data_IF_188961206861
#
_entry.id   IF_188961206861
#
_cell.length_a   1.000
_cell.length_b   1.000
_cell.length_c   1.000
_cell.angle_alpha   90.00
_cell.angle_beta   90.00
_cell.angle_gamma   90.00
#
_symmetry.space_group_name_H-M   'P 1'
#
loop_
_entity.id
_entity.type
_entity.pdbx_description
1 polymer ?
#
# COMPACT_ATOMS: atom_id res chain seq x y z
N UNK A 1 -16.05 16.96 0.40
CA UNK A 1 -15.15 15.94 1.21
C UNK A 1 -14.04 17.06 1.66
N UNK A 2 -14.42 17.60 3.20
CA UNK A 2 -13.33 18.54 3.72
C UNK A 2 -11.89 17.75 3.98
N UNK A 3 -11.21 18.85 4.79
CA UNK A 3 -9.95 18.56 5.26
C UNK A 3 -9.76 16.94 6.12
N UNK A 4 -10.57 17.51 7.15
CA UNK A 4 -10.95 16.29 8.33
C UNK A 4 -10.45 14.85 7.34
N UNK A 5 -11.78 14.71 6.43
CA UNK A 5 -11.73 13.34 5.59
C UNK A 5 -10.56 12.96 4.92
N UNK A 6 -9.63 13.55 4.62
CA UNK A 6 -8.65 13.29 3.98
C UNK A 6 -7.29 13.40 4.98
N UNK A 7 -7.72 13.61 6.04
CA UNK A 7 -6.41 13.38 7.61
C UNK A 7 -7.23 12.55 8.08
N UNK A 8 -8.52 11.73 7.87
CA UNK A 8 -8.65 9.91 8.67
C UNK A 8 -8.13 9.83 7.53
N UNK A 9 -8.43 9.63 6.17
CA UNK A 9 -7.70 8.62 5.39
C UNK A 9 -6.07 8.48 5.24
N UNK A 10 -5.10 9.27 5.47
CA UNK A 10 -3.95 9.65 5.61
C UNK A 10 -3.46 8.87 7.17
N UNK A 11 -4.00 8.93 7.84
CA UNK A 11 -4.01 8.27 9.39
C UNK A 11 -4.23 6.61 9.12
N UNK A 12 -5.07 6.28 8.29
CA UNK A 12 -5.57 5.33 7.79
C UNK A 12 -4.45 4.33 7.29
N UNK A 13 -4.00 5.16 6.34
CA UNK A 13 -2.77 4.42 5.34
C UNK A 13 -1.95 4.30 5.89
N UNK A 14 -1.58 5.22 6.87
CA UNK A 14 0.18 4.88 8.03
C UNK A 14 -0.25 3.98 9.19
N UNK A 15 -1.72 3.85 9.71
CA UNK A 15 -1.63 2.82 10.37
C UNK A 15 -1.30 1.51 9.90
N UNK A 16 -2.36 1.07 8.60
CA UNK A 16 -2.48 -0.01 7.97
C UNK A 16 -0.90 -0.33 7.01
N UNK A 17 -0.13 0.77 7.15
CA UNK A 17 1.49 0.52 6.82
C UNK A 17 2.39 -0.45 7.77
N UNK A 18 1.91 0.22 8.54
CA UNK A 18 2.52 0.10 10.00
C UNK A 18 2.25 -1.59 10.79
N UNK A 19 1.03 -1.85 10.36
CA UNK A 19 0.37 -2.91 10.48
C UNK A 19 1.11 -4.28 9.57
N UNK A 20 1.04 -3.49 8.40
CA UNK A 20 1.54 -4.55 7.24
C UNK A 20 2.94 -4.92 7.72
N UNK A 21 3.57 -3.54 7.99
CA UNK A 21 5.16 -3.94 8.41
C UNK A 21 5.27 -4.96 9.62
N UNK A 22 4.22 -5.21 10.73
CA UNK A 22 4.64 -5.74 11.79
C UNK A 22 4.19 -7.08 11.03
N UNK A 23 3.11 -7.38 10.37
CA UNK A 23 3.05 -8.85 10.11
C UNK A 23 3.98 -9.14 9.14
N UNK A 24 4.46 -8.94 8.40
CA UNK A 24 5.88 -9.35 7.47
C UNK A 24 6.88 -9.30 8.49
N UNK A 25 6.98 -8.78 9.44
CA UNK A 25 8.16 -9.05 10.13
C UNK A 25 7.85 -10.71 11.24
N UNK A 26 6.54 -10.32 11.06
CA UNK A 26 6.35 -11.99 11.82
C UNK A 26 5.73 -13.05 10.98
N UNK A 27 6.64 -13.13 9.87
CA UNK A 27 6.19 -13.73 9.00
C UNK A 27 4.64 -13.91 8.78
N UNK A 28 4.27 -13.40 8.91
CA UNK A 28 2.46 -13.45 8.17
C UNK A 28 2.17 -12.22 7.07
N UNK A 29 3.04 -12.43 6.20
CA UNK A 29 2.77 -11.61 4.83
C UNK A 29 1.38 -11.93 4.47
N UNK A 30 1.07 -13.47 4.45
CA UNK A 30 -0.67 -12.75 3.96
C UNK A 30 -1.50 -12.22 4.60
N UNK A 31 -1.09 -11.92 6.12
CA UNK A 31 -2.33 -10.87 6.70
C UNK A 31 -2.14 -9.31 6.11
N UNK A 32 -0.55 -9.40 5.83
CA UNK A 32 -0.44 -8.10 5.28
C UNK A 32 -1.13 -7.48 4.21
N UNK A 33 -1.00 -8.48 3.24
CA UNK A 33 -1.31 -8.24 1.73
C UNK A 33 -2.93 -7.27 1.58
N UNK A 34 -3.61 -7.29 2.63
CA UNK A 34 -4.72 -7.01 2.17
C UNK A 34 -5.11 -5.26 2.51
N UNK A 35 -4.12 -5.27 3.84
CA UNK A 35 -3.43 -3.78 4.59
C UNK A 35 -3.05 -2.96 3.31
N UNK A 36 -2.04 -3.68 2.67
CA UNK A 36 -1.31 -2.86 1.70
C UNK A 36 -2.15 -2.32 0.52
N UNK A 37 -3.08 -3.56 0.01
CA UNK A 37 -4.00 -3.25 -0.93
C UNK A 37 -4.65 -2.04 -0.78
N UNK A 38 -5.25 -1.70 0.59
CA UNK A 38 -5.81 -0.97 1.52
C UNK A 38 -5.60 0.13 1.12
N UNK A 39 -4.34 0.40 1.69
CA UNK A 39 -3.55 1.93 1.19
C UNK A 39 -3.12 2.01 -0.29
N UNK A 40 -3.04 1.54 -1.20
CA UNK A 40 -3.08 2.21 -2.58
C UNK A 40 -4.53 2.32 -2.73
N UNK A 41 -5.24 1.52 -2.69
CA UNK A 41 -6.84 2.13 -2.71
C UNK A 41 -7.35 3.45 -1.96
N UNK A 42 -6.68 3.68 -0.84
CA UNK A 42 -7.08 5.20 -0.36
C UNK A 42 -6.22 5.88 -0.42
N UNK A 43 -4.86 6.01 -0.99
CA UNK A 43 -3.70 6.77 -0.99
C UNK A 43 -3.81 6.81 -2.73
N UNK A 44 -3.52 5.67 -3.60
CA UNK A 44 -3.41 5.86 -4.89
C UNK A 44 -1.71 5.41 -5.34
N UNK A 45 -1.12 4.72 -5.84
CA UNK A 45 0.13 4.82 -6.35
C UNK A 45 1.32 5.76 -6.26
N UNK A 46 0.54 7.01 -6.53
CA UNK A 46 1.55 8.14 -6.63
C UNK A 46 1.50 8.53 -5.06
N UNK A 47 0.82 8.45 -4.29
CA UNK A 47 0.98 9.21 -3.18
C UNK A 47 2.09 8.29 -2.30
N UNK A 48 2.82 8.84 -1.45
CA UNK A 48 3.68 8.28 -0.81
C UNK A 48 3.49 6.82 -0.34
N UNK A 49 2.49 6.81 0.38
CA UNK A 49 1.82 5.99 1.20
C UNK A 49 1.49 4.79 0.50
N UNK A 50 0.84 4.92 -0.67
CA UNK A 50 -0.04 4.52 -1.72
C UNK A 50 1.17 4.10 -2.41
N UNK A 51 2.58 4.57 -2.51
CA UNK A 51 3.77 4.25 -3.41
C UNK A 51 4.25 2.85 -2.50
N UNK A 52 4.56 3.22 -1.26
CA UNK A 52 5.41 2.23 -0.58
C UNK A 52 4.44 0.64 -0.38
N UNK A 53 3.12 1.19 -0.31
CA UNK A 53 2.30 0.00 -0.12
C UNK A 53 2.61 -0.89 -1.49
N UNK A 54 2.33 -0.21 -2.67
CA UNK A 54 2.81 -0.60 -3.79
C UNK A 54 4.14 -1.52 -3.92
N UNK A 55 5.26 -0.90 -3.62
CA UNK A 55 6.55 -1.25 -3.52
C UNK A 55 6.40 -2.30 -2.42
N UNK A 56 5.80 -3.20 -1.86
CA UNK A 56 5.74 -3.89 -0.36
C UNK A 56 4.98 -5.50 -1.55
N UNK A 57 3.68 -4.62 -1.90
CA UNK A 57 3.21 -5.70 -2.69
C UNK A 57 4.13 -6.57 -3.66
N UNK A 58 4.72 -5.75 -4.77
CA UNK A 58 5.62 -6.19 -5.10
C UNK A 58 6.64 -7.26 -4.60
N UNK A 59 7.24 -6.82 -3.82
CA UNK A 59 8.03 -7.66 -3.37
C UNK A 59 7.27 -8.83 -2.42
N UNK A 60 6.33 -8.94 -2.64
CA UNK A 60 5.68 -10.12 -1.87
C UNK A 60 5.21 -11.02 -2.80
N UNK A 61 5.65 -10.76 -4.11
CA UNK A 61 5.13 -10.99 -5.20
C UNK A 61 3.44 -10.89 -5.67
N UNK A 62 2.71 -10.45 -5.16
CA UNK A 62 1.59 -10.32 -5.60
C UNK A 62 1.09 -8.99 -6.58
N UNK A 63 2.38 -8.61 -7.50
CA UNK A 63 2.26 -7.41 -8.51
C UNK A 63 3.23 -7.72 -9.02
N UNK A 64 3.19 -8.36 -10.31
CA UNK A 64 4.72 -8.74 -11.24
C UNK A 64 5.56 -7.80 -11.79
N UNK A 65 4.57 -6.84 -11.97
CA UNK A 65 5.10 -5.35 -12.77
C UNK A 65 5.28 -3.87 -11.49
N UNK A 66 6.44 -3.51 -11.53
CA UNK A 66 6.39 -1.95 -10.64
C UNK A 66 5.35 -1.17 -11.49
N UNK A 67 4.79 0.13 -10.35
CA UNK A 67 4.29 1.02 -11.37
C UNK A 67 5.06 1.76 -12.13
N UNK A 68 4.67 2.24 -13.13
CA UNK A 68 5.52 2.98 -13.97
C UNK A 68 4.66 3.48 -14.82
N UNK A 69 3.90 4.53 -14.48
CA UNK A 69 3.29 5.17 -15.22
C UNK A 69 2.05 4.95 -16.22
N UNK A 70 2.02 3.87 -16.23
CA UNK A 70 1.61 3.42 -17.19
C UNK A 70 1.59 2.27 -18.50
N UNK A 71 3.30 2.16 -18.19
CA UNK A 71 4.12 1.19 -19.34
C UNK A 71 3.86 0.17 -18.61
N UNK A 72 3.25 -1.05 -20.00
CA UNK A 72 2.86 -1.98 -20.06
C UNK A 72 3.82 -3.11 -20.61
N UNK A 73 3.72 -4.00 -20.53
CA UNK A 73 5.05 -5.10 -20.80
C UNK A 73 4.90 -5.80 -21.29
N UNK A 74 4.68 -5.96 -21.59
CA UNK A 74 5.34 -7.38 -21.90
C UNK A 74 5.55 -8.22 -22.07
#
# INVERSE_FOLDING_TARGET
>A
MDSNSRKVLALISKANLKLATLFRKNNQSALAVPLLVEVVRISGPAKKEGNQAYKELVELGFVNTPFRGGRKRP
#
